data_IF_993858723356
#
_entry.id   IF_993858723356
#
_cell.length_a   1.000
_cell.length_b   1.000
_cell.length_c   1.000
_cell.angle_alpha   90.00
_cell.angle_beta   90.00
_cell.angle_gamma   90.00
#
_symmetry.space_group_name_H-M   'P 1'
#
loop_
_entity.id
_entity.type
_entity.pdbx_description
1 polymer ?
#
# COMPACT_ATOMS: atom_id res chain seq x y z
N UNK A 1 11.74 -21.86 -18.54
CA UNK A 1 10.91 -20.20 -18.86
C UNK A 1 10.47 -19.09 -18.13
N UNK A 2 11.65 -19.27 -16.85
CA UNK A 2 12.22 -17.97 -16.01
C UNK A 2 12.64 -16.65 -16.23
N UNK A 3 13.02 -16.96 -17.26
CA UNK A 3 14.04 -15.67 -17.66
C UNK A 3 13.51 -14.36 -17.97
N UNK A 4 12.23 -14.62 -18.59
CA UNK A 4 11.07 -13.51 -19.40
C UNK A 4 10.98 -12.70 -17.82
N UNK A 5 10.00 -13.34 -16.70
CA UNK A 5 9.98 -12.35 -16.03
C UNK A 5 10.66 -11.44 -14.68
N UNK A 6 11.95 -12.16 -14.70
CA UNK A 6 12.89 -11.88 -14.19
C UNK A 6 13.86 -10.43 -15.06
N UNK A 7 13.72 -10.36 -16.50
CA UNK A 7 13.83 -9.51 -16.93
C UNK A 7 13.52 -8.41 -16.90
N UNK A 8 11.53 -8.51 -16.99
CA UNK A 8 10.72 -7.72 -17.22
C UNK A 8 11.08 -6.57 -15.79
N UNK A 9 11.10 -7.41 -14.36
CA UNK A 9 11.24 -6.86 -13.14
C UNK A 9 12.17 -6.08 -13.31
N UNK A 10 13.27 -6.20 -13.82
CA UNK A 10 14.65 -5.57 -13.57
C UNK A 10 14.58 -4.28 -14.91
N UNK A 11 13.65 -4.49 -15.77
CA UNK A 11 13.43 -3.37 -16.95
C UNK A 11 12.73 -2.75 -16.14
N UNK A 12 11.63 -3.07 -14.94
CA UNK A 12 10.39 -2.04 -14.42
C UNK A 12 11.18 -1.32 -13.67
N UNK A 13 12.04 -1.84 -12.61
CA UNK A 13 13.31 -1.51 -11.71
C UNK A 13 14.47 -0.52 -11.96
N UNK A 14 14.83 -0.94 -13.57
CA UNK A 14 15.74 0.42 -14.41
C UNK A 14 14.95 1.52 -15.13
N UNK A 15 13.52 1.06 -15.16
CA UNK A 15 12.59 2.37 -15.46
C UNK A 15 12.35 3.00 -14.37
N UNK A 16 12.77 2.90 -13.17
CA UNK A 16 12.50 3.75 -12.13
C UNK A 16 14.17 4.22 -11.66
N UNK A 17 15.08 3.86 -12.70
CA UNK A 17 16.06 4.75 -12.88
C UNK A 17 17.18 4.55 -10.88
N UNK A 18 17.98 5.28 -11.04
CA UNK A 18 19.13 5.95 -9.92
C UNK A 18 18.27 6.52 -8.80
N UNK A 19 17.43 7.12 -9.68
CA UNK A 19 16.34 8.02 -7.96
C UNK A 19 16.15 7.00 -7.38
N UNK A 20 16.29 6.99 -5.77
CA UNK A 20 15.59 5.92 -4.89
C UNK A 20 14.48 6.26 -4.65
N UNK A 21 13.36 5.13 -4.89
CA UNK A 21 12.33 5.38 -3.83
C UNK A 21 12.29 5.63 -2.85
N UNK A 22 11.77 6.97 -2.33
CA UNK A 22 11.90 7.40 -1.09
C UNK A 22 10.56 6.53 -0.38
N UNK A 23 9.73 6.30 -1.21
CA UNK A 23 8.52 5.87 -0.22
C UNK A 23 7.25 5.26 -1.32
N UNK A 24 6.71 3.56 -0.92
CA UNK A 24 5.61 3.28 -1.55
C UNK A 24 4.63 3.02 -0.59
N UNK A 25 3.31 3.72 -0.85
CA UNK A 25 2.37 3.83 -0.11
C UNK A 25 1.38 2.65 -1.00
N UNK A 26 0.73 2.08 0.07
CA UNK A 26 -0.94 0.94 -0.81
C UNK A 26 -1.92 1.59 0.59
N UNK A 27 -2.90 2.54 -0.31
CA UNK A 27 -4.14 3.07 0.52
C UNK A 27 -5.37 1.86 -0.19
N UNK A 28 -5.46 1.17 1.00
CA UNK A 28 -6.93 0.59 1.34
C UNK A 28 -8.59 1.49 1.76
N UNK A 29 -9.39 1.41 1.04
CA UNK A 29 -10.29 2.59 1.50
C UNK A 29 -11.19 1.87 1.74
N UNK A 30 -12.18 2.44 2.48
CA UNK A 30 -13.29 2.76 3.86
C UNK A 30 -14.57 2.17 2.98
N UNK A 31 -14.75 1.52 1.77
CA UNK A 31 -15.89 1.30 1.05
C UNK A 31 -16.00 -0.20 1.16
N UNK A 32 -17.78 -0.68 1.04
CA UNK A 32 -17.90 -1.99 1.49
C UNK A 32 -17.53 -2.71 -0.08
N UNK A 33 -16.20 -4.11 0.35
CA UNK A 33 -15.68 -4.18 -0.78
C UNK A 33 -16.65 -6.01 -0.88
N UNK A 34 -17.15 -6.32 -1.83
CA UNK A 34 -17.44 -7.59 -2.21
C UNK A 34 -16.65 -8.43 -2.44
N UNK A 35 -15.41 -8.07 -2.58
CA UNK A 35 -13.92 -9.16 -3.27
C UNK A 35 -13.03 -8.40 -3.11
N UNK A 36 -11.86 -9.39 -3.06
CA UNK A 36 -10.53 -8.88 -3.16
C UNK A 36 -10.01 -8.22 -3.94
N UNK A 37 -10.26 -8.76 -5.40
CA UNK A 37 -10.42 -7.93 -6.97
C UNK A 37 -10.99 -6.25 -6.62
N UNK A 38 -12.23 -6.22 -5.74
CA UNK A 38 -12.56 -4.59 -5.71
C UNK A 38 -11.54 -4.18 -5.07
N UNK A 39 -11.25 -4.33 -3.87
CA UNK A 39 -10.10 -4.01 -2.90
C UNK A 39 -8.89 -3.63 -3.49
N UNK A 40 -8.34 -4.12 -4.84
CA UNK A 40 -7.38 -3.56 -5.09
C UNK A 40 -7.88 -2.53 -6.16
N UNK A 41 -8.96 -2.81 -7.06
CA UNK A 41 -9.81 -1.36 -7.34
C UNK A 41 -10.21 -0.60 -7.18
N UNK A 42 -10.18 -0.22 -5.70
CA UNK A 42 -10.74 0.41 -4.84
C UNK A 42 -9.14 1.33 -3.68
N UNK A 43 -8.21 0.60 -4.03
CA UNK A 43 -7.09 0.91 -3.88
C UNK A 43 -6.24 2.13 -4.59
N UNK A 44 -5.34 2.54 -3.46
CA UNK A 44 -4.44 3.63 -4.35
C UNK A 44 -2.86 3.59 -4.14
N UNK A 45 -1.77 3.74 -5.17
CA UNK A 45 -0.79 3.68 -4.78
C UNK A 45 -0.16 5.16 -5.20
N UNK A 46 0.69 4.93 -3.86
CA UNK A 46 1.13 6.41 -3.73
C UNK A 46 2.68 6.09 -3.65
N UNK A 47 3.50 6.35 -4.93
CA UNK A 47 5.18 6.89 -4.82
C UNK A 47 5.73 7.72 -4.54
N UNK A 48 6.38 7.86 -3.77
CA UNK A 48 7.67 9.06 -3.72
C UNK A 48 8.91 8.80 -4.01
N UNK A 49 9.93 9.52 -4.68
CA UNK A 49 11.20 9.61 -4.66
C UNK A 49 12.26 10.89 -4.12
N UNK A 50 13.01 10.43 -4.00
CA UNK A 50 14.05 11.31 -3.39
C UNK A 50 14.13 12.64 -4.35
N UNK A 51 14.10 12.33 -5.47
CA UNK A 51 14.12 13.51 -6.32
C UNK A 51 12.90 13.47 -7.60
N UNK A 52 13.54 14.75 -8.41
CA UNK A 52 12.37 14.74 -9.31
C UNK A 52 11.83 13.69 -10.29
N UNK A 53 11.04 13.38 -10.72
CA UNK A 53 10.71 12.14 -12.19
C UNK A 53 10.16 12.91 -12.89
N UNK A 54 10.34 12.33 -14.23
CA UNK A 54 9.54 12.18 -15.37
C UNK A 54 8.26 11.14 -15.22
N UNK A 55 7.17 11.16 -14.65
CA UNK A 55 6.10 10.40 -14.06
C UNK A 55 5.68 9.51 -15.39
N UNK A 56 5.17 10.39 -16.44
CA UNK A 56 4.81 10.44 -18.10
C UNK A 56 5.43 9.29 -18.42
N UNK A 57 6.70 9.28 -18.21
CA UNK A 57 7.74 8.86 -19.34
C UNK A 57 7.75 7.60 -18.15
N UNK A 58 7.38 6.69 -17.43
CA UNK A 58 7.65 6.08 -16.42
C UNK A 58 6.55 5.56 -15.99
N UNK A 59 5.35 6.25 -16.33
CA UNK A 59 3.73 5.55 -16.74
C UNK A 59 3.64 4.83 -17.97
N UNK A 60 4.39 5.37 -18.84
CA UNK A 60 4.17 4.85 -20.57
C UNK A 60 5.07 3.43 -20.77
N UNK A 61 5.51 3.71 -19.80
CA UNK A 61 7.19 2.32 -19.72
C UNK A 61 6.84 1.26 -18.97
N UNK A 62 6.17 1.43 -17.35
CA UNK A 62 5.57 0.57 -16.81
C UNK A 62 4.31 -0.22 -17.50
N UNK A 63 3.33 0.61 -18.40
CA UNK A 63 2.32 0.51 -19.06
C UNK A 63 1.93 0.63 -20.38
N UNK A 64 3.08 0.22 -21.08
CA UNK A 64 2.47 0.34 -22.25
C UNK A 64 1.69 0.32 -23.16
N UNK A 65 0.61 -0.96 -22.74
CA UNK A 65 -0.34 -1.18 -23.49
C UNK A 65 -1.72 -0.23 -22.74
N UNK A 66 -1.58 0.96 -22.21
CA UNK A 66 -2.09 2.12 -21.73
C UNK A 66 -2.25 3.24 -22.13
N UNK A 67 -2.83 3.77 -22.92
CA UNK A 67 -2.87 5.72 -23.21
C UNK A 67 -3.45 6.39 -22.47
N UNK A 68 -2.82 7.14 -21.97
CA UNK A 68 -3.61 7.92 -20.43
C UNK A 68 -3.90 9.67 -21.58
N UNK A 69 -5.19 10.04 -21.19
CA UNK A 69 -5.65 11.01 -21.73
C UNK A 69 -5.59 11.65 -20.63
N UNK A 70 -5.18 13.42 -21.09
CA UNK A 70 -5.17 13.95 -19.94
C UNK A 70 -6.64 15.03 -19.63
N UNK A 71 -6.84 15.14 -18.62
CA UNK A 71 -8.22 15.65 -17.99
C UNK A 71 -8.33 16.72 -16.74
N UNK A 72 -9.10 17.66 -16.74
CA UNK A 72 -8.49 18.23 -15.29
C UNK A 72 -10.06 18.03 -14.56
N UNK A 73 -9.89 18.14 -13.30
CA UNK A 73 -10.42 18.40 -12.42
C UNK A 73 -10.48 19.28 -10.94
N UNK A 74 -11.00 19.84 -10.42
CA UNK A 74 -10.81 21.45 -9.22
C UNK A 74 -9.53 21.86 -9.41
N UNK A 75 -9.27 22.50 -10.61
CA UNK A 75 -7.99 22.58 -11.56
C UNK A 75 -6.40 22.25 -11.11
N UNK A 76 -6.73 20.95 -11.07
CA UNK A 76 -5.37 19.91 -11.22
C UNK A 76 -5.65 19.19 -12.43
N UNK A 77 -4.84 18.98 -13.18
CA UNK A 77 -4.09 18.08 -14.36
C UNK A 77 -4.25 16.66 -13.64
N UNK A 78 -4.74 15.67 -14.52
CA UNK A 78 -4.85 14.41 -14.36
C UNK A 78 -4.97 13.50 -16.05
N UNK A 79 -4.40 12.34 -15.51
CA UNK A 79 -4.22 11.13 -16.69
C UNK A 79 -4.99 9.73 -16.55
N UNK A 80 -5.87 9.86 -17.42
CA UNK A 80 -7.34 9.05 -17.04
C UNK A 80 -7.22 7.80 -18.48
N UNK A 81 -6.74 6.46 -18.27
CA UNK A 81 -7.12 5.58 -19.09
C UNK A 81 -8.57 5.34 -19.56
N UNK A 82 -8.27 4.93 -20.98
CA UNK A 82 -9.96 5.19 -21.57
C UNK A 82 -11.05 4.00 -21.03
N UNK A 83 -12.26 4.36 -21.28
CA UNK A 83 -13.26 3.66 -20.51
C UNK A 83 -13.49 2.45 -20.72
N UNK A 84 -12.83 1.87 -21.74
CA UNK A 84 -13.17 -0.22 -22.29
C UNK A 84 -12.02 -0.82 -21.10
N UNK A 85 -11.57 -0.08 -20.46
CA UNK A 85 -10.77 -0.93 -19.54
C UNK A 85 -11.46 -0.91 -18.44
N UNK A 86 -11.30 -1.85 -17.97
CA UNK A 86 -12.26 -2.12 -16.48
C UNK A 86 -11.92 -1.62 -15.32
N UNK A 87 -11.06 -0.78 -15.04
CA UNK A 87 -10.94 -0.19 -13.65
C UNK A 87 -10.43 1.38 -14.48
N UNK A 88 -11.35 2.73 -14.88
CA UNK A 88 -10.87 3.59 -15.27
C UNK A 88 -9.63 4.41 -13.98
N UNK A 89 -8.47 3.92 -14.82
CA UNK A 89 -7.18 3.73 -13.88
C UNK A 89 -6.58 5.61 -14.02
N UNK A 90 -6.57 6.42 -13.40
CA UNK A 90 -6.12 7.81 -13.45
C UNK A 90 -5.06 7.45 -12.63
N UNK A 91 -3.76 8.88 -12.44
CA UNK A 91 -2.72 9.28 -11.84
C UNK A 91 -2.71 10.41 -11.65
N UNK A 92 -2.39 11.20 -10.78
CA UNK A 92 -1.93 12.43 -10.77
C UNK A 92 -0.51 12.76 -10.56
N UNK A 93 0.37 13.95 -10.30
CA UNK A 93 1.24 14.26 -9.55
C UNK A 93 1.00 15.43 -8.95
N UNK A 94 1.33 15.16 -7.76
CA UNK A 94 0.64 16.43 -6.97
C UNK A 94 1.90 17.13 -6.75
N UNK A 95 3.20 16.59 -7.09
CA UNK A 95 4.46 17.82 -7.32
C UNK A 95 5.31 16.54 -8.35
N UNK A 96 6.62 17.12 -8.40
CA UNK A 96 7.00 16.34 -9.15
C UNK A 96 7.89 15.43 -8.73
N UNK A 97 7.97 15.02 -7.66
CA UNK A 97 8.40 13.43 -6.89
C UNK A 97 6.75 12.59 -6.38
N UNK A 98 6.23 12.89 -6.44
CA UNK A 98 5.02 12.15 -6.35
C UNK A 98 4.04 11.70 -7.65
N UNK A 99 3.88 10.42 -7.14
CA UNK A 99 3.01 9.61 -8.16
C UNK A 99 1.58 9.25 -7.36
N UNK A 100 0.45 9.62 -7.72
CA UNK A 100 -0.41 8.96 -7.08
C UNK A 100 -1.66 8.12 -8.47
N UNK A 101 -1.85 7.20 -8.27
CA UNK A 101 -2.41 5.91 -9.05
C UNK A 101 -3.69 5.42 -8.06
N UNK A 102 -4.93 5.07 -8.69
CA UNK A 102 -5.91 4.83 -8.25
C UNK A 102 -7.15 4.52 -9.62
N UNK A 103 -7.96 3.90 -9.21
CA UNK A 103 -9.04 3.97 -10.29
C UNK A 103 -9.70 5.52 -10.15
N UNK A 104 -10.09 6.13 -11.20
CA UNK A 104 -10.60 7.90 -11.02
C UNK A 104 -11.88 8.38 -9.96
N UNK A 105 -12.71 7.33 -9.47
CA UNK A 105 -13.35 7.99 -8.46
C UNK A 105 -13.12 7.91 -7.14
N UNK A 106 -12.23 6.99 -6.91
CA UNK A 106 -10.67 7.20 -5.56
C UNK A 106 -9.67 8.14 -5.73
N UNK A 107 -9.23 8.02 -7.25
CA UNK A 107 -8.59 9.35 -7.24
C UNK A 107 -8.55 10.86 -6.62
N UNK A 108 -9.93 10.92 -6.98
CA UNK A 108 -10.44 11.97 -6.54
C UNK A 108 -10.55 12.48 -4.87
N UNK A 109 -10.63 11.11 -3.77
CA UNK A 109 -10.15 11.51 -2.99
C UNK A 109 -8.66 11.96 -2.36
N UNK A 110 -7.53 11.18 -2.78
CA UNK A 110 -6.27 11.87 -2.70
C UNK A 110 -6.31 13.43 -3.13
N UNK A 111 -7.05 13.92 -3.89
CA UNK A 111 -7.32 15.40 -4.45
C UNK A 111 -7.55 16.61 -3.41
N UNK A 112 -8.89 16.20 -2.51
CA UNK A 112 -9.56 16.99 -1.78
C UNK A 112 -9.05 17.01 -0.34
N UNK A 113 -8.05 16.44 -0.25
CA UNK A 113 -7.36 17.11 0.80
C UNK A 113 -5.84 17.32 0.77
N UNK A 114 -5.36 17.34 -0.38
CA UNK A 114 -3.82 17.35 -0.62
C UNK A 114 -3.39 18.91 -1.09
N UNK A 115 -4.11 20.18 -0.42
CA UNK A 115 -3.73 21.51 -0.86
C UNK A 115 -2.61 21.50 0.77
N UNK A 116 -1.89 21.20 0.70
CA UNK A 116 -0.94 21.09 1.85
C UNK A 116 -0.49 19.72 2.21
N UNK A 117 0.76 19.58 2.95
CA UNK A 117 1.73 19.13 3.56
C UNK A 117 0.43 17.80 4.31
N UNK A 118 -0.34 17.78 4.72
CA UNK A 118 -1.54 17.36 5.64
C UNK A 118 -2.86 16.29 4.89
N UNK A 119 -2.31 15.94 3.79
CA UNK A 119 -3.22 15.43 2.70
C UNK A 119 -4.00 13.91 3.32
N UNK A 120 -3.31 13.61 4.47
CA UNK A 120 -4.05 12.43 4.98
C UNK A 120 -5.54 12.92 5.97
N UNK A 121 -5.43 14.24 6.20
CA UNK A 121 -6.41 15.41 7.08
C UNK A 121 -7.70 14.19 7.00
N UNK A 122 -8.32 13.91 8.30
CA UNK A 122 -9.64 13.63 8.26
C UNK A 122 -9.56 11.73 7.89
N UNK A 123 -8.65 11.41 7.89
CA UNK A 123 -8.37 9.49 7.99
C UNK A 123 -8.16 9.03 8.72
N UNK A 124 -9.08 7.75 9.40
CA UNK A 124 -8.86 7.26 10.94
C UNK A 124 -7.14 6.89 11.02
N UNK A 125 -6.48 6.85 9.87
CA UNK A 125 -5.14 6.11 10.07
C UNK A 125 -4.19 7.41 9.77
N UNK A 126 -5.24 8.78 9.48
CA UNK A 126 -3.94 9.98 9.50
C UNK A 126 -2.37 10.41 10.32
N UNK A 127 -3.03 10.46 11.37
CA UNK A 127 -1.91 10.35 12.73
C UNK A 127 -1.33 9.63 13.01
N UNK A 128 -1.59 7.97 12.90
CA UNK A 128 -0.31 7.20 12.51
C UNK A 128 0.59 6.75 11.25
N UNK A 129 0.16 7.68 9.98
CA UNK A 129 0.83 8.03 8.97
C UNK A 129 2.11 9.10 9.29
N UNK A 130 1.90 9.87 9.74
CA UNK A 130 2.55 11.10 9.68
C UNK A 130 3.71 10.46 10.70
N UNK A 131 3.36 9.33 11.29
CA UNK A 131 4.55 8.78 12.26
C UNK A 131 5.43 7.33 11.92
N UNK A 132 5.31 7.12 10.75
CA UNK A 132 5.75 6.40 10.05
C UNK A 132 6.42 6.38 8.57
N UNK A 133 6.00 8.17 8.40
CA UNK A 133 6.13 8.85 6.91
C UNK A 133 7.78 8.66 6.25
N UNK A 134 8.56 8.23 7.51
CA UNK A 134 9.73 8.36 7.10
C UNK A 134 10.45 7.16 7.46
N UNK A 135 9.63 6.13 6.94
CA UNK A 135 9.68 4.64 6.36
C UNK A 135 9.86 4.52 4.55
N UNK A 136 10.42 3.39 3.61
CA UNK A 136 10.61 3.23 2.62
C UNK A 136 9.46 2.68 2.24
N UNK A 137 8.63 1.37 2.64
CA UNK A 137 7.16 1.31 2.22
C UNK A 137 6.52 1.14 3.37
N UNK A 138 5.17 1.71 3.13
CA UNK A 138 4.34 2.11 4.22
C UNK A 138 2.60 1.58 3.23
N UNK A 139 1.60 1.16 4.50
CA UNK A 139 0.70 0.46 4.52
C UNK A 139 -0.17 0.78 4.87
N UNK A 140 -1.73 1.53 4.64
CA UNK A 140 -2.43 2.25 5.22
C UNK A 140 -3.99 1.13 5.11
N UNK A 141 -4.23 0.47 6.34
CA UNK A 141 -5.42 -0.47 6.21
C UNK A 141 -6.55 0.26 6.90
N UNK A 142 -7.97 0.11 6.34
CA UNK A 142 -8.80 0.47 7.00
C UNK A 142 -9.40 -1.57 7.10
N UNK A 143 -9.37 -1.26 8.85
CA UNK A 143 -9.72 -2.73 9.15
C UNK A 143 -11.40 -2.98 9.06
N UNK A 144 -12.52 -1.67 9.12
CA UNK A 144 -13.36 -2.15 9.42
C UNK A 144 -14.22 -2.79 7.98
N UNK A 145 -13.80 -2.56 6.75
CA UNK A 145 -13.76 -2.94 5.16
C UNK A 145 -13.00 -4.39 5.04
N UNK A 146 -12.09 -4.41 5.97
CA UNK A 146 -11.18 -5.93 5.86
C UNK A 146 -12.10 -6.74 5.79
N UNK A 147 -12.36 -6.88 7.06
CA UNK A 147 -13.31 -7.72 8.01
C UNK A 147 -14.52 -7.98 6.90
N UNK A 148 -14.88 -6.97 6.23
CA UNK A 148 -16.10 -7.42 5.64
C UNK A 148 -16.26 -8.33 4.59
N UNK A 149 -14.67 -8.35 3.82
CA UNK A 149 -14.32 -9.48 2.73
C UNK A 149 -13.10 -10.38 3.44
N UNK A 150 -13.09 -10.33 4.37
CA UNK A 150 -11.81 -11.43 5.21
C UNK A 150 -12.83 -12.60 5.91
N UNK A 151 -13.54 -11.90 6.51
CA UNK A 151 -14.70 -12.91 7.55
C UNK A 151 -15.22 -14.30 6.48
N UNK A 152 -15.73 -13.60 5.59
CA UNK A 152 -16.65 -14.98 4.92
C UNK A 152 -15.42 -16.27 4.38
N UNK A 153 -14.30 -15.20 3.83
CA UNK A 153 -13.56 -15.93 3.11
C UNK A 153 -12.76 -16.80 4.57
N UNK A 154 -12.63 -16.17 5.73
CA UNK A 154 -11.92 -17.48 6.77
C UNK A 154 -13.09 -18.11 7.43
N UNK A 155 -14.25 -18.14 7.05
CA UNK A 155 -15.30 -19.30 7.25
C UNK A 155 -15.23 -20.38 6.61
N UNK A 156 -14.86 -20.24 5.16
CA UNK A 156 -14.74 -21.06 3.93
C UNK A 156 -13.48 -21.32 4.13
N UNK A 157 -12.49 -21.06 4.61
CA UNK A 157 -11.10 -21.61 3.86
C UNK A 157 -10.07 -22.53 5.44
N UNK A 158 -11.36 -23.37 6.32
CA UNK A 158 -10.81 -24.15 6.84
C UNK A 158 -9.15 -24.12 7.61
N UNK A 159 -8.01 -24.79 7.81
CA UNK A 159 -7.28 -24.67 8.02
C UNK A 159 -6.50 -23.17 8.13
N UNK A 160 -6.80 -22.67 6.98
CA UNK A 160 -6.14 -21.05 7.52
C UNK A 160 -7.11 -20.47 8.16
N UNK A 161 -8.35 -20.76 8.67
CA UNK A 161 -8.85 -19.70 9.83
C UNK A 161 -8.45 -20.10 11.38
N UNK A 162 -7.32 -21.06 11.44
CA UNK A 162 -6.41 -21.53 12.60
C UNK A 162 -5.24 -20.10 12.14
N UNK A 163 -4.66 -19.90 11.17
CA UNK A 163 -4.11 -19.02 11.14
C UNK A 163 -4.20 -17.57 11.29
N UNK A 164 -5.40 -17.33 10.72
CA UNK A 164 -6.17 -15.89 11.17
C UNK A 164 -6.90 -16.15 12.36
N UNK A 165 -7.20 -17.12 13.53
CA UNK A 165 -7.46 -17.26 14.58
C UNK A 165 -6.35 -15.98 15.08
N UNK A 166 -5.11 -16.43 15.04
CA UNK A 166 -3.82 -16.06 15.62
C UNK A 166 -3.35 -14.84 15.34
N UNK A 167 -3.98 -14.21 14.69
CA UNK A 167 -3.95 -12.75 14.39
C UNK A 167 -5.30 -12.04 14.45
N UNK A 168 -6.17 -12.54 14.74
CA UNK A 168 -7.57 -11.91 14.67
C UNK A 168 -7.66 -10.73 15.74
N UNK A 169 -7.01 -10.29 16.93
CA UNK A 169 -6.86 -9.47 17.83
C UNK A 169 -6.72 -7.70 16.40
N UNK A 170 -5.42 -8.42 15.71
CA UNK A 170 -5.36 -7.17 14.76
C UNK A 170 -6.69 -6.40 13.99
N UNK A 171 -7.40 -7.49 13.39
CA UNK A 171 -8.68 -7.20 12.63
C UNK A 171 -9.64 -7.33 13.48
N UNK A 172 -9.98 -7.42 15.04
CA UNK A 172 -11.12 -7.25 15.43
C UNK A 172 -11.27 -6.21 16.25
N UNK A 173 -9.85 -5.52 17.16
CA UNK A 173 -10.21 -4.22 17.89
C UNK A 173 -9.76 -3.23 17.50
N UNK A 174 -9.13 -3.51 16.22
CA UNK A 174 -8.75 -2.08 15.29
C UNK A 174 -9.52 -1.77 14.42
N UNK A 175 -9.59 -0.08 14.57
CA UNK A 175 -10.34 0.44 13.25
C UNK A 175 -9.39 0.84 12.07
N UNK A 176 -8.04 0.23 11.95
CA UNK A 176 -7.39 0.66 10.72
C UNK A 176 -5.97 1.03 11.60
N UNK A 177 -4.87 0.18 11.11
CA UNK A 177 -3.51 0.20 11.29
C UNK A 177 -2.52 1.09 9.73
N UNK A 178 -1.50 1.15 10.53
CA UNK A 178 -0.21 1.46 9.58
C UNK A 178 0.76 0.62 9.53
N UNK A 179 1.42 0.16 8.93
CA UNK A 179 2.68 -0.85 8.74
C UNK A 179 4.00 0.38 7.62
N UNK A 180 4.60 0.16 8.43
CA UNK A 180 6.15 0.96 8.03
C UNK A 180 7.26 0.24 7.86
N UNK A 181 7.72 0.06 6.61
CA UNK A 181 9.47 -0.72 6.76
C UNK A 181 10.26 0.08 6.17
N UNK A 182 10.81 0.14 7.23
CA UNK A 182 12.37 0.88 6.90
C UNK A 182 13.59 -0.09 7.13
N UNK A 183 14.40 -0.66 5.98
CA UNK A 183 15.36 -0.97 5.51
C UNK A 183 16.79 -0.43 5.53
N UNK A 184 16.50 1.07 5.31
CA UNK A 184 18.12 1.67 5.30
C UNK A 184 19.49 1.40 5.86
N UNK A 185 18.79 1.43 7.44
CA UNK A 185 19.46 1.46 8.54
C UNK A 185 19.91 -0.44 9.21
N UNK A 186 18.86 -1.65 8.48
CA UNK A 186 18.74 -2.79 8.68
C UNK A 186 17.24 -2.75 8.56
N UNK A 187 16.39 -3.93 8.68
CA UNK A 187 15.19 -4.02 8.90
C UNK A 187 14.71 -3.64 9.86
N UNK A 188 13.28 -2.93 9.86
CA UNK A 188 12.66 -2.23 10.88
C UNK A 188 11.11 -1.95 10.32
N UNK A 189 10.22 -2.62 11.00
CA UNK A 189 8.90 -2.87 10.98
C UNK A 189 8.35 -1.55 12.10
N UNK A 190 7.68 -1.22 11.56
CA UNK A 190 6.68 -0.36 12.73
C UNK A 190 5.32 -0.55 12.21
N UNK A 191 4.44 -0.89 13.76
CA UNK A 191 3.24 -1.05 12.81
C UNK A 191 2.21 0.34 14.23
N UNK A 192 1.54 0.87 13.60
CA UNK A 192 0.53 1.76 14.42
C UNK A 192 -0.92 1.16 14.27
N UNK A 193 -1.61 0.62 15.20
CA UNK A 193 -2.94 0.38 14.95
C UNK A 193 -4.10 1.25 16.04
N UNK A 194 -4.93 1.82 15.31
CA UNK A 194 -5.89 2.56 16.28
C UNK A 194 -7.18 1.82 17.00
N UNK A 195 -7.23 1.51 17.97
CA UNK A 195 -7.78 0.62 18.83
C UNK A 195 -8.93 1.33 19.48
N UNK A 196 -10.04 0.64 19.60
CA UNK A 196 -11.20 1.34 19.91
C UNK A 196 -10.94 0.96 21.79
N UNK A 197 -10.02 0.36 22.22
CA UNK A 197 -10.24 0.17 23.88
C UNK A 197 -8.64 0.36 24.10
N UNK A 198 -8.44 0.38 25.37
CA UNK A 198 -7.17 -0.06 26.60
C UNK A 198 -6.67 -1.54 26.08
N UNK A 199 -8.05 -2.38 26.32
CA UNK A 199 -7.98 -3.80 26.47
C UNK A 199 -7.05 -4.60 25.02
N UNK A 200 -8.39 -3.86 24.10
CA UNK A 200 -8.02 -4.43 22.81
C UNK A 200 -6.45 -3.81 22.23
N UNK A 201 -5.79 -2.98 22.73
CA UNK A 201 -4.28 -2.37 22.37
C UNK A 201 -3.62 -3.14 22.73
N UNK A 202 -3.56 -3.87 24.17
CA UNK A 202 -2.84 -4.89 24.61
C UNK A 202 -3.06 -6.01 23.90
N UNK A 203 -4.23 -6.37 23.46
CA UNK A 203 -4.28 -7.71 22.76
C UNK A 203 -3.47 -7.70 21.69
N UNK A 204 -3.88 -6.48 20.78
CA UNK A 204 -2.95 -6.02 19.37
C UNK A 204 -1.57 -6.36 20.13
N UNK A 205 -0.91 -5.57 20.86
CA UNK A 205 0.16 -5.82 20.96
C UNK A 205 0.67 -6.97 21.53
N UNK A 206 0.19 -7.72 21.74
CA UNK A 206 0.31 -8.74 22.69
C UNK A 206 0.54 -9.84 21.04
N UNK A 207 -0.55 -9.99 20.34
CA UNK A 207 -0.35 -10.43 19.31
C UNK A 207 1.11 -10.20 18.09
N UNK A 208 0.98 -8.90 18.33
CA UNK A 208 2.49 -8.55 16.90
C UNK A 208 3.80 -8.73 17.86
N UNK A 209 3.93 -9.39 19.39
CA UNK A 209 4.69 -9.71 19.82
C UNK A 209 4.82 -10.95 19.26
N UNK A 210 3.99 -11.80 19.52
CA UNK A 210 4.15 -13.45 19.60
C UNK A 210 4.59 -13.10 17.75
N UNK A 211 4.36 -12.75 16.57
CA UNK A 211 4.07 -12.41 15.35
C UNK A 211 5.77 -12.55 15.12
N UNK A 212 6.55 -11.22 15.90
CA UNK A 212 7.72 -11.11 15.81
C UNK A 212 8.66 -12.17 15.99
N UNK A 213 8.27 -12.87 17.24
CA UNK A 213 9.28 -13.72 17.82
C UNK A 213 9.10 -14.92 16.72
N UNK A 214 8.07 -15.28 16.33
CA UNK A 214 7.88 -16.18 15.05
C UNK A 214 8.36 -16.06 13.75
N UNK A 215 8.73 -14.86 13.53
CA UNK A 215 9.25 -14.15 12.05
C UNK A 215 11.20 -14.13 12.63
N UNK A 216 11.63 -13.57 13.83
CA UNK A 216 12.86 -14.10 14.29
C UNK A 216 13.18 -15.55 14.06
N UNK A 217 12.50 -16.05 14.66
CA UNK A 217 13.03 -17.66 14.69
C UNK A 217 12.90 -18.20 13.31
N UNK A 218 11.96 -18.11 12.31
CA UNK A 218 11.68 -18.35 10.77
C UNK A 218 13.30 -17.61 10.01
N UNK A 219 13.36 -16.40 10.76
CA UNK A 219 14.39 -15.32 9.81
C UNK A 219 15.75 -16.29 10.20
N UNK A 220 15.87 -17.23 11.28
CA UNK A 220 17.52 -17.69 11.20
C UNK A 220 17.49 -19.15 10.81
N UNK A 221 16.20 -19.71 10.08
CA UNK A 221 16.54 -20.97 9.65
C UNK A 221 16.47 -20.87 7.97
N UNK A 222 16.77 -19.32 7.50
CA UNK A 222 17.24 -19.38 6.13
C UNK A 222 18.47 -19.29 5.79
N UNK A 223 18.81 -19.83 4.89
CA UNK A 223 20.56 -20.00 4.93
C UNK A 223 20.65 -18.01 4.23
N UNK A 224 22.31 -18.23 4.35
CA UNK A 224 22.85 -16.83 3.94
C UNK A 224 22.46 -16.89 2.60
N UNK A 225 22.12 -15.22 1.98
CA UNK A 225 21.90 -15.58 0.40
C UNK A 225 22.93 -15.68 -0.15
N UNK A 226 22.89 -16.31 -1.26
CA UNK A 226 24.35 -16.30 -1.92
C UNK A 226 24.66 -15.55 -2.15
N UNK A 227 26.30 -15.66 -2.35
CA UNK A 227 26.81 -13.70 -2.45
C UNK A 227 26.48 -13.38 -4.27
N UNK A 228 26.45 -12.42 -4.52
CA UNK A 228 26.04 -11.86 -5.85
C UNK A 228 27.38 -12.12 -6.57
N UNK A 229 26.75 -12.86 -8.07
CA UNK A 229 27.68 -13.22 -8.76
C UNK A 229 28.28 -12.00 -9.73
#
# INVERSE_FOLDING_TARGET
>A
MNGSRTEEIRRTIDVLGPTTIEQITLVISQQALASPAEMLSQSGLIIRTDGPRDWKAAVAALLPELTFAEARYAGQTYHVAPIDKISRLGYFTPDDRTFVLAAVPYLFRFWGRGQGPDWSSGLSWAGAWKAIADGQAAVALDVGCLREVIEPALKEAGELAVIAGMVAPLWEETGGFVLGLNVRDGLALDLRAACGSESGGVRVEETLRAALVLARNASRSFPPFPDPI
#
